data_IF_907673468618
#
_entry.id   IF_907673468618
#
_cell.length_a   1.000
_cell.length_b   1.000
_cell.length_c   1.000
_cell.angle_alpha   90.00
_cell.angle_beta   90.00
_cell.angle_gamma   90.00
#
_symmetry.space_group_name_H-M   'P 1'
#
loop_
_entity.id
_entity.type
_entity.pdbx_description
1 polymer ?
#
# COMPACT_ATOMS: atom_id res chain seq x y z
N UNK A 1 5.47 30.30 11.47
CA UNK A 1 4.78 29.17 10.48
C UNK A 1 5.78 28.04 9.95
N UNK A 2 6.80 27.96 9.52
CA UNK A 2 7.88 27.41 9.22
C UNK A 2 8.45 26.03 10.03
N UNK A 3 8.48 26.67 11.41
CA UNK A 3 8.94 25.76 12.88
C UNK A 3 7.80 24.55 12.96
N UNK A 4 6.72 25.14 12.84
CA UNK A 4 5.68 24.03 12.74
C UNK A 4 5.23 22.92 11.85
N UNK A 5 5.76 23.20 10.47
CA UNK A 5 5.75 22.42 9.46
C UNK A 5 6.68 21.36 9.60
N UNK A 6 7.74 21.70 10.05
CA UNK A 6 8.98 21.04 10.73
C UNK A 6 9.07 19.77 11.80
N UNK A 7 8.47 20.14 12.39
CA UNK A 7 7.78 19.29 13.20
C UNK A 7 6.86 17.96 13.01
N UNK A 8 5.85 18.52 12.71
CA UNK A 8 4.50 17.66 11.68
C UNK A 8 5.01 16.73 10.45
N UNK A 9 6.54 17.16 9.56
CA UNK A 9 6.59 16.14 8.58
C UNK A 9 6.78 14.65 8.95
N UNK A 10 7.75 14.55 10.14
CA UNK A 10 7.89 12.81 10.59
C UNK A 10 6.19 11.93 10.79
N UNK A 11 5.49 12.88 11.26
CA UNK A 11 4.24 12.10 11.46
C UNK A 11 3.37 12.36 9.86
N UNK A 12 3.28 12.62 8.86
CA UNK A 12 2.46 12.97 7.93
C UNK A 12 2.87 11.49 6.87
N UNK A 13 2.04 10.78 6.66
CA UNK A 13 2.29 9.33 6.08
C UNK A 13 2.80 9.32 4.83
N UNK A 14 3.03 9.59 4.23
CA UNK A 14 3.62 9.40 2.43
C UNK A 14 2.89 8.46 2.01
N UNK A 15 2.51 7.29 1.84
CA UNK A 15 1.52 6.43 1.23
C UNK A 15 -0.16 6.25 1.66
N UNK A 16 -0.69 7.64 1.41
CA UNK A 16 -1.97 7.77 1.30
C UNK A 16 -2.94 7.58 0.26
N UNK A 17 -3.61 6.68 -0.52
CA UNK A 17 -4.57 7.00 -1.21
C UNK A 17 -5.51 7.97 -1.24
N UNK A 18 -5.78 8.59 -2.64
CA UNK A 18 -5.97 9.81 -3.02
C UNK A 18 -8.03 9.09 -2.55
N UNK A 19 -8.75 9.67 -1.37
CA UNK A 19 -9.79 8.78 -1.18
C UNK A 19 -10.97 10.22 -0.91
N UNK A 20 -12.33 10.13 -1.93
CA UNK A 20 -13.07 11.15 -2.62
C UNK A 20 -14.41 11.13 -1.36
N UNK A 21 -15.20 11.74 -1.37
CA UNK A 21 -16.37 11.63 -1.22
C UNK A 21 -17.23 10.88 -1.87
N UNK A 22 -18.11 9.26 -1.34
CA UNK A 22 -18.50 8.52 -2.20
C UNK A 22 -18.03 7.46 -2.60
N UNK A 23 -16.53 7.37 -2.33
CA UNK A 23 -15.93 5.75 -2.08
C UNK A 23 -16.33 5.26 -1.15
N UNK A 24 -16.28 3.76 -1.93
CA UNK A 24 -16.19 2.53 -0.89
C UNK A 24 -14.68 2.33 -0.61
N UNK A 25 -15.01 2.04 0.51
CA UNK A 25 -13.26 1.78 1.36
C UNK A 25 -13.23 0.70 2.52
N UNK A 26 -12.14 -0.22 2.59
CA UNK A 26 -11.76 -0.85 3.87
C UNK A 26 -10.38 -0.21 4.57
N UNK A 27 -10.89 -0.04 5.56
CA UNK A 27 -9.91 1.00 6.77
C UNK A 27 -9.90 -0.29 7.66
N UNK A 28 -8.09 -0.88 7.71
CA UNK A 28 -7.70 -1.56 8.72
C UNK A 28 -6.65 -0.62 9.74
N UNK A 29 -7.19 -1.06 10.89
CA UNK A 29 -7.05 -1.04 11.98
C UNK A 29 -6.70 -1.74 12.79
N UNK A 30 -5.57 -1.71 13.69
CA UNK A 30 -4.83 -2.30 14.98
C UNK A 30 -5.62 -1.87 15.89
N UNK A 31 -5.82 -2.59 16.31
CA UNK A 31 -6.44 -2.88 17.95
C UNK A 31 -6.41 -3.63 19.02
N UNK A 32 -5.68 -3.33 20.18
CA UNK A 32 -5.27 -3.82 21.65
C UNK A 32 -6.36 -4.57 21.88
N UNK A 33 -6.04 -6.22 21.84
CA UNK A 33 -7.01 -6.88 22.82
C UNK A 33 -6.74 -8.07 23.55
N UNK A 34 -7.02 -6.97 25.03
CA UNK A 34 -6.51 -8.19 26.15
C UNK A 34 -7.25 -9.02 26.82
N UNK A 35 -6.30 -10.10 26.54
CA UNK A 35 -6.97 -11.33 26.43
C UNK A 35 -6.83 -11.41 28.46
N UNK A 36 -7.68 -12.65 28.58
CA UNK A 36 -7.45 -13.71 29.75
C UNK A 36 -6.08 -13.64 30.34
N UNK A 37 -5.65 -13.57 31.44
CA UNK A 37 -4.47 -13.14 31.75
C UNK A 37 -3.56 -11.61 31.53
N UNK A 38 -4.10 -10.63 31.50
CA UNK A 38 -3.41 -9.85 30.88
C UNK A 38 -2.77 -9.40 30.10
N UNK A 39 -1.95 -10.53 28.78
CA UNK A 39 -0.96 -10.16 27.97
C UNK A 39 -2.23 -9.37 26.56
N UNK A 40 -1.26 -8.44 26.26
CA UNK A 40 -1.81 -7.45 25.10
C UNK A 40 -1.61 -8.63 23.71
N UNK A 41 -2.44 -8.12 22.97
CA UNK A 41 -2.67 -9.06 21.65
C UNK A 41 -3.01 -8.07 21.04
N UNK A 42 -2.35 -7.36 19.35
CA UNK A 42 -2.70 -6.61 18.43
C UNK A 42 -3.46 -7.13 17.25
N UNK A 43 -4.60 -7.01 17.06
CA UNK A 43 -5.84 -7.70 16.08
C UNK A 43 -6.19 -6.24 15.35
N UNK A 44 -5.69 -6.94 13.69
CA UNK A 44 -5.94 -5.70 13.15
C UNK A 44 -7.86 -6.05 12.67
N UNK A 45 -8.64 -5.05 12.79
CA UNK A 45 -10.09 -4.78 12.83
C UNK A 45 -10.35 -4.14 11.16
N UNK A 46 -11.36 -4.70 10.74
CA UNK A 46 -11.66 -4.18 9.34
C UNK A 46 -12.77 -3.35 8.99
N UNK A 47 -13.20 -2.14 8.78
CA UNK A 47 -13.93 -1.17 8.58
C UNK A 47 -14.50 -0.76 7.45
N UNK A 48 -15.34 -1.30 6.72
CA UNK A 48 -15.50 -1.44 5.45
C UNK A 48 -17.02 -0.27 5.18
N UNK A 49 -17.23 0.55 4.53
CA UNK A 49 -18.26 1.69 4.14
C UNK A 49 -17.45 2.72 3.11
N UNK A 50 -18.86 3.32 3.21
CA UNK A 50 -18.85 4.55 2.20
C UNK A 50 -18.39 5.83 3.38
N UNK A 51 -17.72 6.88 2.42
CA UNK A 51 -16.44 7.68 2.81
C UNK A 51 -17.85 9.17 2.25
N UNK A 52 -18.48 9.87 3.44
CA UNK A 52 -19.43 10.59 3.56
C UNK A 52 -19.26 11.61 3.66
N UNK A 53 -17.74 11.78 4.18
CA UNK A 53 -16.85 13.41 4.32
C UNK A 53 -15.58 13.09 4.19
N UNK A 54 -14.58 13.98 3.80
CA UNK A 54 -13.34 14.24 4.00
C UNK A 54 -13.03 15.53 4.68
N UNK A 55 -12.20 15.99 5.40
CA UNK A 55 -12.08 17.21 5.82
C UNK A 55 -10.53 17.61 6.04
N UNK A 56 -9.86 18.86 6.20
CA UNK A 56 -8.17 19.01 6.20
C UNK A 56 -7.07 18.32 5.21
N UNK A 57 -7.77 18.24 3.92
CA UNK A 57 -7.00 17.52 2.46
C UNK A 57 -5.52 16.68 3.26
N UNK A 58 -4.74 17.35 3.10
CA UNK A 58 -3.23 16.57 2.96
C UNK A 58 -2.76 17.52 4.65
N UNK A 59 -3.48 18.18 5.19
CA UNK A 59 -2.65 18.43 6.54
C UNK A 59 -2.56 17.16 7.64
N UNK A 60 -2.45 17.34 9.00
CA UNK A 60 -2.23 16.32 9.62
C UNK A 60 -3.51 15.75 10.28
N UNK A 61 -4.16 17.21 10.67
CA UNK A 61 -5.42 16.78 11.05
C UNK A 61 -6.51 15.82 10.21
N UNK A 62 -6.16 15.68 8.51
CA UNK A 62 -7.02 15.48 7.72
C UNK A 62 -7.77 13.84 8.43
N UNK A 63 -8.99 13.96 8.26
CA UNK A 63 -9.82 13.03 8.39
C UNK A 63 -10.74 12.56 7.54
N UNK A 64 -11.38 11.51 7.75
CA UNK A 64 -12.31 11.01 6.84
C UNK A 64 -14.04 10.45 7.97
N UNK A 65 -14.76 10.62 7.31
CA UNK A 65 -15.53 9.96 7.61
C UNK A 65 -16.74 8.76 6.80
N UNK A 66 -16.45 7.79 7.45
CA UNK A 66 -17.02 6.00 6.63
C UNK A 66 -18.49 5.96 7.37
N UNK A 67 -19.00 5.50 6.40
CA UNK A 67 -20.49 5.36 7.00
C UNK A 67 -20.88 4.07 6.70
N UNK A 68 -21.05 3.09 7.10
CA UNK A 68 -21.54 1.42 7.40
C UNK A 68 -22.94 0.85 7.90
N UNK A 69 -24.18 0.73 7.18
CA UNK A 69 -24.90 -0.30 7.87
C UNK A 69 -24.68 -1.81 8.28
N UNK A 70 -25.00 -1.51 9.68
CA UNK A 70 -24.33 -3.11 10.23
C UNK A 70 -26.19 -3.44 10.76
N UNK A 71 -26.69 -4.49 10.87
CA UNK A 71 -27.89 -5.15 11.26
C UNK A 71 -29.12 -4.16 10.97
N UNK A 72 -29.00 -3.17 10.11
CA UNK A 72 -29.86 -2.03 10.46
C UNK A 72 -29.72 -0.73 10.71
N UNK A 73 -28.86 -0.95 11.31
CA UNK A 73 -28.28 0.54 12.20
C UNK A 73 -26.97 0.90 11.49
N UNK A 74 -26.98 1.89 10.79
CA UNK A 74 -26.59 3.44 10.41
C UNK A 74 -25.15 3.20 11.34
N UNK A 75 -23.95 3.01 11.20
CA UNK A 75 -23.20 3.11 11.83
C UNK A 75 -22.13 3.83 11.55
N UNK A 76 -21.47 5.06 11.97
CA UNK A 76 -20.39 6.29 11.56
C UNK A 76 -18.98 6.42 11.83
N UNK A 77 -17.87 5.95 11.37
CA UNK A 77 -16.61 6.08 11.92
C UNK A 77 -15.79 7.14 11.52
N UNK A 78 -14.99 8.19 12.38
CA UNK A 78 -14.60 9.03 11.91
C UNK A 78 -12.81 8.69 12.08
N UNK A 79 -11.99 8.69 11.33
CA UNK A 79 -10.99 8.44 10.50
C UNK A 79 -9.47 9.30 10.51
N UNK A 80 -8.50 9.63 11.46
CA UNK A 80 -7.50 10.74 10.94
C UNK A 80 -6.37 10.14 10.29
N UNK A 81 -6.55 10.34 8.92
CA UNK A 81 -5.61 9.94 7.67
C UNK A 81 -4.28 9.15 8.12
N UNK A 82 -3.60 9.92 8.87
CA UNK A 82 -2.06 9.93 9.26
C UNK A 82 -2.26 9.47 10.86
N UNK A 83 -3.09 8.92 11.35
CA UNK A 83 -3.06 7.47 12.85
C UNK A 83 -2.29 6.69 12.57
N UNK A 84 -1.08 6.30 13.48
CA UNK A 84 -0.41 5.06 13.48
C UNK A 84 -0.93 3.59 13.20
N UNK A 85 -2.21 3.81 14.02
CA UNK A 85 -2.91 2.20 14.16
C UNK A 85 -3.49 2.14 12.84
N UNK A 86 -3.67 2.76 12.11
CA UNK A 86 -4.50 2.54 10.75
C UNK A 86 -3.25 1.89 9.81
N UNK A 87 -3.62 0.51 9.75
CA UNK A 87 -2.29 0.04 8.78
C UNK A 87 -2.22 0.35 6.96
N UNK A 88 -3.49 0.01 6.85
CA UNK A 88 -3.63 0.67 5.03
C UNK A 88 -5.10 1.10 5.12
N UNK A 89 -5.31 1.98 4.25
CA UNK A 89 -6.89 2.25 3.17
C UNK A 89 -6.82 1.52 2.09
N UNK A 90 -7.68 0.51 1.85
CA UNK A 90 -8.41 0.56 0.53
C UNK A 90 -9.62 1.31 -0.38
N UNK A 91 -9.38 1.46 -1.45
CA UNK A 91 -10.50 1.90 -2.29
C UNK A 91 -11.01 0.74 -3.29
N UNK A 92 -12.28 0.18 -2.79
CA UNK A 92 -12.80 -0.94 -3.55
C UNK A 92 -13.51 -0.19 -4.43
N UNK A 93 -14.24 0.98 -4.72
CA UNK A 93 -14.92 1.39 -5.05
C UNK A 93 -15.43 2.96 -5.58
N UNK A 94 -15.12 3.16 -6.63
CA UNK A 94 -15.56 4.87 -6.64
C UNK A 94 -17.13 5.20 -6.88
N UNK A 95 -17.35 6.18 -6.54
CA UNK A 95 -19.34 6.74 -6.92
C UNK A 95 -18.97 7.92 -7.55
N UNK A 96 -20.10 8.12 -8.84
CA UNK A 96 -20.08 9.67 -8.87
C UNK A 96 -21.04 10.18 -8.13
N UNK A 97 -20.49 11.52 -7.64
CA UNK A 97 -21.29 12.21 -6.46
C UNK A 97 -20.74 13.75 -6.85
N UNK A 98 -21.81 14.23 -6.55
CA UNK A 98 -21.73 16.08 -6.83
C UNK A 98 -21.54 17.00 -5.50
N UNK A 99 -21.71 16.03 -4.54
CA UNK A 99 -21.85 16.77 -2.95
C UNK A 99 -20.28 16.61 -2.38
N UNK A 100 -20.03 17.50 -1.71
CA UNK A 100 -18.49 17.24 -1.19
C UNK A 100 -18.53 16.30 -0.12
N UNK A 101 -20.28 16.75 0.72
CA UNK A 101 -20.58 15.95 2.05
C UNK A 101 -21.74 15.08 1.57
N UNK A 102 -22.34 13.74 1.86
CA UNK A 102 -22.97 13.00 1.55
C UNK A 102 -23.63 12.87 3.17
N UNK A 103 -24.24 14.22 3.79
CA UNK A 103 -24.76 13.88 4.95
C UNK A 103 -26.48 13.15 4.64
N UNK A 104 -26.88 12.97 3.35
CA UNK A 104 -27.97 13.04 3.08
C UNK A 104 -28.15 11.48 3.36
N UNK A 105 -26.84 10.48 3.21
CA UNK A 105 -26.80 9.30 3.44
C UNK A 105 -27.60 8.80 4.54
N UNK A 106 -27.44 9.85 5.96
CA UNK A 106 -28.35 9.41 6.69
C UNK A 106 -29.66 9.07 7.05
N UNK A 107 -30.35 9.95 6.19
CA UNK A 107 -31.90 9.69 6.11
C UNK A 107 -32.28 8.76 4.91
N UNK A 108 -31.43 9.11 3.97
CA UNK A 108 -31.88 7.78 2.44
C UNK A 108 -31.88 6.85 2.92
N UNK A 109 -32.77 6.03 2.68
CA UNK A 109 -33.07 4.56 2.68
C UNK A 109 -33.32 3.91 1.22
N UNK A 110 -33.06 2.42 1.20
CA UNK A 110 -33.45 2.34 -0.10
C UNK A 110 -32.37 2.60 -1.26
N UNK A 111 -33.12 2.44 -2.08
CA UNK A 111 -32.51 3.19 -3.73
C UNK A 111 -32.13 4.72 -4.03
N UNK A 112 -32.78 5.30 -2.63
CA UNK A 112 -32.21 7.18 -2.51
C UNK A 112 -30.39 6.93 -1.89
N UNK A 113 -30.43 5.71 -1.58
CA UNK A 113 -28.64 5.68 -0.79
C UNK A 113 -27.86 4.88 -1.66
N UNK A 114 -28.15 4.13 -2.86
CA UNK A 114 -27.62 3.90 -4.00
C UNK A 114 -26.98 4.91 -4.46
N UNK A 115 -25.56 4.87 -4.40
CA UNK A 115 -24.80 5.84 -4.83
C UNK A 115 -24.09 5.22 -6.78
N UNK A 116 -24.32 5.88 -8.08
CA UNK A 116 -23.72 5.39 -9.38
C UNK A 116 -22.53 5.23 -9.17
N UNK A 117 -22.21 4.25 -10.04
CA UNK A 117 -20.70 3.79 -9.88
C UNK A 117 -19.89 5.24 -10.90
N UNK A 118 -18.59 5.48 -10.32
CA UNK A 118 -17.84 5.95 -12.07
C UNK A 118 -17.16 5.03 -12.45
N UNK A 119 -18.23 4.83 -13.98
CA UNK A 119 -17.45 3.78 -14.73
C UNK A 119 -16.02 4.99 -15.29
N UNK A 120 -14.49 4.12 -14.92
CA UNK A 120 -13.49 4.34 -15.22
C UNK A 120 -13.36 3.76 -17.02
N UNK A 121 -13.84 4.88 -18.08
CA UNK A 121 -13.21 4.45 -19.04
C UNK A 121 -11.32 4.98 -18.89
N UNK A 122 -10.56 3.89 -18.75
CA UNK A 122 -9.74 4.09 -18.95
C UNK A 122 -9.21 4.59 -20.31
N UNK A 123 -8.89 5.70 -20.64
CA UNK A 123 -8.45 5.83 -22.17
C UNK A 123 -7.04 5.03 -21.78
N UNK A 124 -6.85 4.08 -22.04
CA UNK A 124 -5.78 3.64 -22.74
C UNK A 124 -4.98 4.57 -23.34
N UNK A 125 -4.45 5.43 -22.89
CA UNK A 125 -3.23 6.30 -23.54
C UNK A 125 -1.92 5.10 -23.39
N UNK A 126 -1.75 4.24 -24.70
CA UNK A 126 -0.32 4.03 -24.95
C UNK A 126 0.27 4.78 -24.82
N UNK A 127 1.32 5.47 -23.76
CA UNK A 127 2.81 5.96 -24.00
C UNK A 127 3.48 4.53 -24.03
N UNK A 128 4.14 5.05 -25.30
CA UNK A 128 5.00 3.98 -25.71
C UNK A 128 6.31 4.40 -25.04
N UNK A 129 6.66 3.57 -23.93
CA UNK A 129 8.04 4.02 -24.22
C UNK A 129 9.03 5.20 -24.96
N UNK A 130 9.43 5.96 -24.66
CA UNK A 130 10.17 6.76 -25.47
C UNK A 130 11.38 6.84 -24.28
N UNK A 131 12.33 5.54 -24.88
CA UNK A 131 13.48 5.62 -24.62
C UNK A 131 14.46 6.74 -24.72
N UNK A 132 15.15 7.20 -23.87
CA UNK A 132 16.23 8.14 -23.47
C UNK A 132 16.26 8.91 -22.29
N UNK A 133 16.54 7.93 -21.54
CA UNK A 133 17.85 8.46 -20.30
C UNK A 133 18.61 7.03 -19.79
N UNK A 134 19.42 6.20 -20.46
CA UNK A 134 19.94 5.40 -20.57
C UNK A 134 21.95 4.86 -21.19
N UNK A 135 22.17 6.07 -21.98
CA UNK A 135 23.47 6.97 -22.06
C UNK A 135 24.25 7.15 -21.70
N UNK A 136 23.88 7.36 -20.51
CA UNK A 136 25.43 8.07 -19.84
C UNK A 136 25.59 6.70 -18.02
N UNK A 137 24.79 5.92 -17.97
CA UNK A 137 25.26 4.92 -16.94
C UNK A 137 26.09 3.47 -17.64
N UNK A 138 25.91 3.68 -18.67
CA UNK A 138 26.56 2.38 -19.14
C UNK A 138 27.95 2.29 -19.73
N UNK A 139 29.02 3.23 -19.53
CA UNK A 139 30.19 3.29 -20.13
C UNK A 139 30.80 3.15 -18.55
N UNK A 140 30.42 3.54 -17.65
CA UNK A 140 31.30 3.45 -16.36
C UNK A 140 31.08 1.47 -15.93
N UNK A 141 29.57 1.03 -15.44
CA UNK A 141 29.81 -0.26 -15.29
C UNK A 141 30.28 -1.28 -16.26
N UNK A 142 30.10 -1.35 -17.66
CA UNK A 142 31.14 -2.38 -18.98
C UNK A 142 32.61 -2.99 -18.29
N UNK A 143 33.53 -1.81 -17.80
CA UNK A 143 34.78 -1.99 -17.58
C UNK A 143 35.12 -3.04 -16.09
N UNK A 144 34.07 -2.53 -14.73
CA UNK A 144 33.87 -3.59 -13.80
C UNK A 144 33.26 -5.26 -13.58
N UNK A 145 32.42 -5.30 -14.56
CA UNK A 145 31.69 -6.43 -15.05
C UNK A 145 32.99 -7.49 -15.66
N UNK A 146 34.01 -6.81 -16.36
CA UNK A 146 34.65 -8.00 -16.85
C UNK A 146 35.97 -8.62 -16.37
N UNK A 147 36.62 -7.83 -14.90
CA UNK A 147 37.09 -8.43 -14.37
C UNK A 147 36.71 -9.60 -13.12
N UNK A 148 35.45 -9.19 -12.99
CA UNK A 148 34.72 -10.29 -11.82
C UNK A 148 34.24 -11.49 -12.74
N UNK A 149 33.83 -11.17 -13.90
CA UNK A 149 33.66 -12.95 -14.60
C UNK A 149 34.77 -13.37 -14.81
N UNK A 150 35.85 -12.55 -15.21
CA UNK A 150 37.47 -13.52 -14.85
C UNK A 150 37.53 -14.57 -13.59
N UNK A 151 37.22 -13.96 -12.85
CA UNK A 151 37.83 -14.33 -11.09
C UNK A 151 36.61 -15.24 -10.68
N UNK A 152 34.89 -15.22 -11.23
CA UNK A 152 34.38 -16.55 -10.78
C UNK A 152 34.54 -17.81 -12.03
N UNK A 153 35.08 -17.60 -13.27
CA UNK A 153 35.13 -18.58 -13.97
C UNK A 153 36.20 -19.78 -13.40
N UNK A 154 37.43 -19.21 -13.14
CA UNK A 154 38.58 -20.07 -12.40
C UNK A 154 38.42 -20.35 -11.16
N UNK A 155 37.21 -20.14 -9.95
CA UNK A 155 36.80 -20.43 -8.96
C UNK A 155 36.31 -21.87 -8.81
N UNK A 156 34.94 -21.72 -10.23
CA UNK A 156 34.24 -22.76 -10.23
C UNK A 156 34.61 -23.62 -11.25
N UNK A 157 35.83 -23.57 -11.90
CA UNK A 157 36.85 -24.87 -12.09
C UNK A 157 37.56 -25.66 -11.46
N UNK A 158 37.87 -24.86 -10.58
CA UNK A 158 39.00 -25.52 -9.36
C UNK A 158 37.73 -26.60 -8.38
N UNK A 159 36.72 -25.89 -7.69
CA UNK A 159 35.95 -26.87 -7.26
C UNK A 159 35.72 -28.21 -7.60
N UNK A 160 35.04 -28.22 -8.88
CA UNK A 160 34.60 -29.17 -9.94
C UNK A 160 35.76 -30.25 -10.00
N UNK A 161 36.58 -29.60 -10.25
CA UNK A 161 37.57 -30.79 -10.20
C UNK A 161 37.99 -31.49 -9.13
N UNK A 162 38.07 -30.98 -7.63
CA UNK A 162 38.14 -31.60 -6.52
C UNK A 162 36.92 -32.81 -5.96
N UNK A 163 36.21 -32.07 -6.15
CA UNK A 163 34.98 -33.10 -5.97
C UNK A 163 34.79 -34.68 -7.06
N UNK A 164 35.36 -34.23 -8.29
CA UNK A 164 35.60 -35.10 -9.27
C UNK A 164 36.31 -36.43 -8.86
N UNK A 165 37.55 -35.63 -8.31
CA UNK A 165 38.88 -36.51 -7.69
C UNK A 165 38.35 -37.19 -6.62
N UNK A 166 37.47 -36.99 -5.29
CA UNK A 166 37.14 -37.62 -4.37
C UNK A 166 36.18 -38.54 -4.74
N UNK A 167 35.11 -38.62 -5.92
CA UNK A 167 34.28 -39.46 -6.30
C UNK A 167 35.12 -40.88 -6.88
N UNK A 168 36.27 -40.69 -7.73
CA UNK A 168 37.18 -41.95 -8.29
C UNK A 168 37.83 -42.58 -7.29
N UNK A 169 38.40 -42.01 -6.72
CA UNK A 169 38.94 -42.87 -5.13
C UNK A 169 38.12 -43.58 -4.29
N UNK A 170 36.99 -42.78 -4.36
CA UNK A 170 35.86 -44.16 -3.50
C UNK A 170 35.73 -45.70 -4.08
N UNK A 171 35.69 -45.89 -5.57
CA UNK A 171 35.02 -46.57 -6.36
C UNK A 171 36.32 -47.19 -6.42
N UNK A 172 38.06 -47.06 -6.25
CA UNK A 172 39.17 -48.14 -5.79
C UNK A 172 39.48 -49.05 -5.17
N UNK A 173 38.49 -48.46 -3.66
CA UNK A 173 38.97 -49.43 -2.35
C UNK A 173 37.77 -50.35 -2.12
N UNK A 174 37.07 -51.22 -3.14
CA UNK A 174 36.49 -52.20 -2.79
C UNK A 174 36.78 -53.45 -3.86
#
# INVERSE_FOLDING_TARGET
>A
MKQIKEIIQPFLKKKIPDIQPGDSIKVYQKFKEVVKKGEIKEKTQVFEGIVIAKKHGSEIGATITVRKIIGGVGVERIFPLHLPSIEKIEVLRRSKVRRAKLYFLRTAKGKRARLKRKEFVEAIAEEKPKEEAKTKEKAEVSEKTEEVKKGTEEKIVTEEKTEKKELEIKSEEK
#
